data_IF_157625506625
#
_entry.id   IF_157625506625
#
_cell.length_a   1.000
_cell.length_b   1.000
_cell.length_c   1.000
_cell.angle_alpha   90.00
_cell.angle_beta   90.00
_cell.angle_gamma   90.00
#
_symmetry.space_group_name_H-M   'P 1'
#
loop_
_entity.id
_entity.type
_entity.pdbx_description
1 polymer ?
#
# COMPACT_ATOMS: atom_id res chain seq x y z
N UNK A 1 42.53 25.60 -20.81
CA UNK A 1 41.78 26.09 -20.97
C UNK A 1 41.62 26.38 -22.44
N UNK A 2 40.49 25.81 -23.15
CA UNK A 2 40.63 26.36 -24.82
C UNK A 2 38.74 26.77 -25.17
N UNK A 3 38.63 27.01 -26.26
CA UNK A 3 37.40 27.04 -27.00
C UNK A 3 37.35 26.45 -28.28
N UNK A 4 35.70 26.15 -28.29
CA UNK A 4 35.76 25.44 -29.49
C UNK A 4 33.88 25.61 -29.82
N UNK A 5 33.63 25.85 -31.15
CA UNK A 5 32.47 26.18 -31.46
C UNK A 5 31.66 27.43 -30.43
N UNK A 6 32.54 28.45 -30.26
CA UNK A 6 31.86 29.46 -29.64
C UNK A 6 31.78 28.96 -27.89
N UNK A 7 31.96 28.14 -27.57
CA UNK A 7 31.96 27.42 -26.22
C UNK A 7 32.87 27.26 -25.62
N UNK A 8 33.69 27.87 -24.19
CA UNK A 8 34.48 27.72 -23.51
C UNK A 8 34.63 26.71 -22.42
N UNK A 9 36.13 26.12 -22.42
CA UNK A 9 36.04 24.74 -21.78
C UNK A 9 37.67 24.98 -20.99
N UNK A 10 37.24 24.79 -19.50
CA UNK A 10 38.08 24.81 -18.78
C UNK A 10 37.85 23.35 -17.76
N UNK A 11 39.34 23.02 -17.94
CA UNK A 11 39.54 21.29 -17.34
C UNK A 11 41.49 21.28 -16.65
N UNK A 12 41.53 21.35 -15.78
CA UNK A 12 42.83 20.64 -14.96
C UNK A 12 43.56 19.77 -16.06
N UNK A 13 45.14 19.62 -16.23
CA UNK A 13 45.70 18.65 -16.38
C UNK A 13 46.32 17.81 -15.47
N UNK A 14 45.38 18.10 -14.07
CA UNK A 14 45.60 16.94 -12.92
C UNK A 14 47.42 16.17 -13.20
N UNK A 15 48.10 17.14 -13.02
CA UNK A 15 49.59 16.92 -13.25
C UNK A 15 50.28 18.20 -12.27
N UNK A 16 51.22 18.43 -11.46
CA UNK A 16 51.94 19.27 -10.84
C UNK A 16 53.05 19.63 -11.78
N UNK A 17 53.39 18.92 -12.76
CA UNK A 17 54.67 18.82 -13.39
C UNK A 17 54.56 19.62 -14.16
N UNK A 18 55.13 20.76 -14.67
CA UNK A 18 55.25 21.66 -15.55
C UNK A 18 55.77 20.94 -17.28
N UNK A 19 56.16 20.11 -17.50
CA UNK A 19 56.48 19.45 -18.33
C UNK A 19 55.51 18.64 -19.43
N UNK A 20 54.48 18.10 -18.89
CA UNK A 20 53.64 17.00 -18.36
C UNK A 20 52.71 18.20 -18.98
N UNK A 21 52.55 19.31 -18.45
CA UNK A 21 51.25 19.85 -18.37
C UNK A 21 51.18 20.78 -19.74
N UNK A 22 52.64 21.07 -19.99
CA UNK A 22 53.28 21.74 -21.49
C UNK A 22 53.19 20.87 -22.60
N UNK A 23 53.39 19.29 -22.46
CA UNK A 23 52.88 18.23 -23.65
C UNK A 23 51.19 18.21 -23.43
N UNK A 24 50.42 18.21 -22.25
CA UNK A 24 49.14 18.06 -22.76
C UNK A 24 48.73 19.29 -23.47
N UNK A 25 48.97 20.36 -22.97
CA UNK A 25 48.72 21.77 -24.21
C UNK A 25 48.71 22.09 -25.75
N UNK A 26 49.91 20.86 -26.25
CA UNK A 26 50.09 21.19 -27.34
C UNK A 26 49.40 19.99 -28.21
N UNK A 27 48.98 18.80 -26.94
CA UNK A 27 48.13 17.92 -28.14
C UNK A 27 46.63 18.57 -27.95
N UNK A 28 46.00 19.58 -27.29
CA UNK A 28 44.96 19.96 -27.47
C UNK A 28 44.66 20.80 -28.22
N UNK A 29 45.92 21.77 -28.67
CA UNK A 29 46.13 22.75 -29.48
C UNK A 29 46.35 22.10 -31.26
N UNK A 30 47.14 21.00 -30.91
CA UNK A 30 47.26 19.97 -32.12
C UNK A 30 45.97 19.86 -32.53
N UNK A 31 44.85 19.17 -31.69
CA UNK A 31 43.47 18.74 -32.05
C UNK A 31 42.57 19.35 -32.42
N UNK A 32 42.43 20.71 -31.81
CA UNK A 32 41.82 21.72 -32.40
C UNK A 32 42.51 21.91 -34.03
N UNK A 33 43.87 22.46 -34.37
CA UNK A 33 44.51 22.49 -35.36
C UNK A 33 43.39 21.78 -36.76
N UNK A 34 43.38 20.25 -36.14
CA UNK A 34 42.98 19.49 -37.12
C UNK A 34 41.46 19.75 -37.07
N UNK A 35 40.79 19.43 -36.24
CA UNK A 35 39.42 20.21 -36.34
C UNK A 35 38.92 20.78 -37.18
N UNK A 36 39.92 22.10 -37.17
CA UNK A 36 39.74 23.55 -37.85
C UNK A 36 40.14 23.05 -39.38
N UNK A 37 40.75 22.65 -39.10
CA UNK A 37 41.45 21.69 -41.24
C UNK A 37 40.11 20.94 -41.63
N UNK A 38 39.91 20.49 -41.24
CA UNK A 38 38.15 19.47 -41.51
C UNK A 38 39.42 17.61 -41.68
N UNK A 39 40.44 18.15 -41.02
CA UNK A 39 41.20 16.49 -41.28
C UNK A 39 40.64 15.45 -40.11
N UNK A 40 40.16 15.90 -39.02
CA UNK A 40 39.48 14.87 -38.18
C UNK A 40 38.09 15.68 -37.68
N UNK A 41 36.76 14.61 -37.93
CA UNK A 41 35.74 14.90 -37.05
C UNK A 41 35.31 14.44 -35.90
N UNK A 42 34.42 15.33 -35.50
CA UNK A 42 34.07 14.97 -34.13
C UNK A 42 33.35 14.06 -33.94
N UNK A 43 33.14 12.99 -33.51
CA UNK A 43 31.56 11.77 -33.41
C UNK A 43 30.83 12.32 -32.52
N UNK A 44 29.61 11.77 -33.30
CA UNK A 44 28.20 12.52 -32.91
C UNK A 44 27.71 12.58 -31.36
N UNK A 45 28.40 11.61 -30.93
CA UNK A 45 28.16 11.07 -29.84
C UNK A 45 28.87 11.70 -28.16
N UNK A 46 29.93 12.27 -28.72
CA UNK A 46 31.21 12.49 -28.40
C UNK A 46 30.91 14.13 -27.13
N UNK A 47 31.14 13.67 -26.14
CA UNK A 47 31.56 15.45 -25.39
C UNK A 47 32.83 16.28 -25.88
N UNK A 48 32.91 17.55 -26.74
CA UNK A 48 33.66 18.28 -27.27
C UNK A 48 34.93 18.80 -26.25
N UNK A 49 34.41 18.80 -24.91
CA UNK A 49 35.78 19.05 -24.37
C UNK A 49 36.91 18.00 -23.90
N UNK A 50 35.50 17.23 -23.46
CA UNK A 50 36.17 15.76 -23.05
C UNK A 50 37.14 15.06 -24.92
N UNK A 51 36.64 14.84 -25.45
CA UNK A 51 37.93 14.40 -26.64
C UNK A 51 38.27 15.23 -26.86
N UNK A 52 38.41 16.43 -27.22
CA UNK A 52 39.47 17.14 -27.55
C UNK A 52 40.39 17.37 -26.20
N UNK A 53 40.29 17.28 -25.11
CA UNK A 53 41.09 17.17 -24.16
C UNK A 53 42.10 15.75 -23.69
N UNK A 54 41.67 14.50 -25.14
CA UNK A 54 42.03 13.22 -24.95
C UNK A 54 42.72 12.96 -26.23
N UNK A 55 42.88 14.48 -27.50
CA UNK A 55 43.85 14.34 -28.10
C UNK A 55 43.42 13.52 -29.31
N UNK A 56 42.10 13.38 -29.36
CA UNK A 56 41.18 12.03 -30.62
C UNK A 56 41.58 10.49 -30.37
N UNK A 57 42.47 10.62 -28.90
CA UNK A 57 42.12 8.43 -28.69
C UNK A 57 41.12 8.86 -27.71
N UNK A 58 39.92 8.57 -27.89
CA UNK A 58 39.31 7.59 -27.47
C UNK A 58 39.45 6.15 -27.73
N UNK A 59 40.22 5.25 -27.19
CA UNK A 59 40.79 4.48 -27.69
C UNK A 59 41.60 4.00 -26.55
N UNK A 60 40.56 3.17 -25.32
CA UNK A 60 40.17 2.58 -24.70
C UNK A 60 38.95 1.68 -24.68
N UNK A 61 38.42 0.57 -25.06
CA UNK A 61 37.72 -0.42 -24.34
C UNK A 61 38.24 -0.73 -23.28
N UNK A 62 37.81 0.45 -22.34
CA UNK A 62 37.66 -0.24 -20.52
C UNK A 62 36.66 -1.08 -20.44
N UNK A 63 37.20 -2.31 -19.84
CA UNK A 63 36.29 -3.42 -19.70
C UNK A 63 35.19 -2.35 -19.39
N UNK A 64 33.72 -3.14 -19.66
CA UNK A 64 32.33 -3.09 -19.19
C UNK A 64 32.28 -3.70 -18.01
N UNK A 65 33.58 -2.85 -16.57
CA UNK A 65 32.91 -3.93 -15.67
C UNK A 65 32.54 -2.63 -14.52
N UNK A 66 31.41 -2.12 -14.25
CA UNK A 66 30.56 -0.88 -13.45
C UNK A 66 30.14 0.36 -13.44
N UNK A 67 29.77 0.32 -14.88
CA UNK A 67 29.40 1.62 -15.35
C UNK A 67 27.58 1.53 -16.27
N UNK A 68 27.26 0.32 -15.55
CA UNK A 68 25.47 -0.06 -15.97
C UNK A 68 24.65 -0.12 -14.91
N UNK A 69 24.87 0.65 -13.84
CA UNK A 69 24.35 0.85 -12.69
C UNK A 69 22.96 2.30 -12.54
N UNK A 70 22.91 2.76 -13.99
CA UNK A 70 21.71 4.32 -13.42
C UNK A 70 20.80 4.12 -14.31
N UNK A 71 20.59 2.60 -14.81
CA UNK A 71 19.05 2.31 -15.75
C UNK A 71 17.85 2.54 -14.22
N UNK A 72 16.70 2.99 -14.60
CA UNK A 72 15.20 2.89 -14.21
C UNK A 72 15.17 1.66 -13.39
N UNK A 73 15.48 0.42 -14.37
CA UNK A 73 15.25 -0.35 -14.05
C UNK A 73 15.81 -1.25 -12.83
N UNK A 74 17.43 -1.36 -12.93
CA UNK A 74 17.73 -1.85 -11.90
C UNK A 74 18.38 -1.03 -10.99
N UNK A 75 17.98 0.06 -10.86
CA UNK A 75 17.71 1.00 -9.86
C UNK A 75 15.92 0.77 -8.98
N UNK A 76 15.06 0.41 -9.40
CA UNK A 76 13.79 0.06 -8.92
C UNK A 76 14.27 -1.41 -8.30
N UNK A 77 14.77 -2.75 -9.11
CA UNK A 77 15.31 -4.01 -8.79
C UNK A 77 15.89 -3.97 -6.86
N UNK A 78 17.39 -2.65 -7.25
CA UNK A 78 18.47 -2.41 -5.75
C UNK A 78 17.08 -2.07 -4.92
N UNK A 79 16.22 -0.83 -5.30
CA UNK A 79 15.73 -0.75 -4.22
C UNK A 79 14.43 -1.67 -3.74
N UNK A 80 13.90 -2.07 -4.16
CA UNK A 80 13.15 -3.55 -3.90
C UNK A 80 13.97 -4.49 -2.98
N UNK A 81 15.24 -5.29 -3.32
CA UNK A 81 15.91 -5.67 -2.19
C UNK A 81 16.32 -4.90 -1.45
N UNK A 82 16.63 -3.51 -1.22
CA UNK A 82 17.25 -3.21 -0.22
C UNK A 82 16.07 -2.57 0.89
N UNK A 83 14.53 -2.97 0.55
CA UNK A 83 13.15 -2.71 1.56
C UNK A 83 13.00 -4.36 2.61
N UNK A 84 13.96 -4.89 3.30
CA UNK A 84 14.47 -5.70 3.97
C UNK A 84 13.39 -5.55 5.37
N UNK A 85 12.91 -4.44 6.02
CA UNK A 85 12.46 -4.15 6.89
C UNK A 85 10.63 -3.81 6.80
N UNK A 86 10.27 -3.63 5.53
CA UNK A 86 8.71 -3.86 5.25
C UNK A 86 7.86 -5.01 5.18
N UNK A 87 7.23 -5.47 5.41
CA UNK A 87 5.89 -5.75 5.84
C UNK A 87 5.98 -6.61 4.29
N UNK A 88 5.55 -8.37 4.26
CA UNK A 88 5.71 -8.79 2.99
C UNK A 88 4.48 -8.26 1.98
N UNK A 89 3.77 -7.81 2.31
CA UNK A 89 2.21 -7.50 1.71
C UNK A 89 2.72 -5.83 1.26
N UNK A 90 3.17 -5.16 1.52
CA UNK A 90 3.59 -3.55 0.91
C UNK A 90 4.74 -3.94 0.07
N UNK A 91 6.01 -4.63 0.23
CA UNK A 91 6.73 -5.69 -0.88
C UNK A 91 6.14 -6.05 -2.03
N UNK A 92 5.17 -6.61 -2.07
CA UNK A 92 4.38 -6.88 -2.64
C UNK A 92 3.74 -6.09 -3.57
N UNK A 93 3.08 -4.82 -3.04
CA UNK A 93 2.53 -4.52 -2.99
C UNK A 93 3.18 -3.49 -4.52
N UNK A 94 4.28 -2.56 -3.61
CA UNK A 94 6.01 -2.19 -4.49
C UNK A 94 6.26 -2.97 -5.34
N UNK A 95 6.60 -4.27 -5.78
CA UNK A 95 6.55 -5.07 -7.01
C UNK A 95 5.57 -4.68 -7.94
N UNK A 96 4.47 -4.54 -7.35
CA UNK A 96 2.71 -4.79 -8.66
C UNK A 96 2.98 -3.33 -9.33
N UNK A 97 3.78 -2.32 -8.35
CA UNK A 97 3.85 -0.81 -8.87
C UNK A 97 5.08 -0.69 -9.88
N UNK A 98 6.09 -1.02 -9.24
CA UNK A 98 7.24 -1.47 -10.24
C UNK A 98 6.98 -2.10 -11.65
N UNK A 99 6.61 -3.01 -11.55
CA UNK A 99 6.26 -4.04 -12.91
C UNK A 99 5.41 -2.91 -13.49
N UNK A 100 4.54 -2.20 -13.14
CA UNK A 100 3.49 -0.91 -14.06
C UNK A 100 4.60 0.00 -14.31
N UNK A 101 5.46 0.35 -13.77
CA UNK A 101 6.46 1.63 -14.26
C UNK A 101 7.18 1.01 -15.28
N UNK A 102 7.87 -0.10 -14.98
CA UNK A 102 9.06 -0.59 -15.66
C UNK A 102 7.95 -0.77 -17.14
N UNK A 103 7.36 -1.60 -17.29
CA UNK A 103 6.42 -1.74 -18.32
C UNK A 103 6.12 -0.80 -19.27
N UNK A 104 5.68 0.80 -18.56
CA UNK A 104 5.55 1.81 -19.41
C UNK A 104 6.60 2.90 -19.96
N UNK A 105 7.82 2.63 -18.74
CA UNK A 105 8.75 4.00 -19.11
C UNK A 105 10.02 3.44 -19.96
N UNK A 106 9.98 0.90 -19.78
CA UNK A 106 10.91 0.44 -20.11
C UNK A 106 12.45 0.68 -18.95
N UNK A 107 13.11 -0.94 -18.84
CA UNK A 107 14.12 -0.95 -17.78
C UNK A 107 15.20 0.19 -18.15
N UNK A 108 15.45 0.25 -19.31
CA UNK A 108 16.44 1.09 -20.25
C UNK A 108 16.53 2.26 -19.61
N UNK A 109 15.43 3.01 -19.72
CA UNK A 109 15.20 4.11 -19.66
C UNK A 109 16.45 4.95 -18.35
N UNK A 110 17.17 6.03 -18.54
CA UNK A 110 17.55 7.13 -17.72
C UNK A 110 16.56 8.18 -16.65
N UNK A 111 16.80 7.12 -14.81
CA UNK A 111 15.83 7.90 -14.36
C UNK A 111 15.67 9.50 -14.36
N UNK A 112 16.75 10.43 -14.57
CA UNK A 112 16.81 11.92 -14.56
C UNK A 112 16.10 12.41 -15.96
N UNK A 113 16.52 11.72 -17.18
CA UNK A 113 15.24 12.11 -17.65
C UNK A 113 14.31 12.00 -18.34
N UNK A 114 13.11 11.27 -16.99
CA UNK A 114 12.40 11.44 -16.78
C UNK A 114 11.56 12.67 -16.25
N UNK A 115 10.22 13.33 -17.39
CA UNK A 115 9.69 14.68 -16.98
C UNK A 115 8.80 14.75 -16.05
N UNK A 116 8.70 15.78 -16.18
CA UNK A 116 6.81 15.71 -15.50
C UNK A 116 5.74 15.56 -16.66
N UNK A 117 5.97 16.15 -17.52
CA UNK A 117 5.12 15.73 -19.22
C UNK A 117 4.95 14.00 -19.30
N UNK A 118 5.94 13.41 -18.96
CA UNK A 118 6.28 11.58 -18.80
C UNK A 118 5.45 11.26 -18.13
N UNK A 119 5.47 12.02 -17.30
CA UNK A 119 4.93 11.44 -15.40
C UNK A 119 3.49 11.71 -15.68
N UNK A 120 2.80 12.97 -16.53
CA UNK A 120 1.64 12.51 -16.62
C UNK A 120 0.97 12.01 -17.77
N UNK A 121 1.56 11.88 -18.62
CA UNK A 121 1.50 10.83 -19.68
C UNK A 121 1.22 9.37 -19.52
N UNK A 122 2.09 9.10 -18.08
CA UNK A 122 2.01 7.42 -17.33
C UNK A 122 0.55 8.19 -16.10
N UNK A 123 0.07 9.05 -15.52
CA UNK A 123 -0.87 9.06 -15.00
C UNK A 123 -2.30 8.96 -16.20
N UNK A 124 -2.26 9.67 -17.09
CA UNK A 124 -2.90 9.04 -18.44
C UNK A 124 -3.51 8.23 -18.92
N UNK A 125 -2.30 7.46 -19.21
CA UNK A 125 -2.63 5.68 -19.24
C UNK A 125 -2.68 5.05 -18.49
N UNK A 126 -2.85 5.22 -17.13
CA UNK A 126 -2.98 4.12 -16.08
C UNK A 126 -4.19 4.26 -15.54
N UNK A 127 -5.23 5.97 -15.86
CA UNK A 127 -6.44 5.77 -15.83
C UNK A 127 -7.21 5.14 -16.93
N UNK A 128 -6.96 5.22 -18.29
CA UNK A 128 -7.28 4.29 -18.96
C UNK A 128 -7.31 2.93 -19.07
N UNK A 129 -6.18 2.54 -17.93
CA UNK A 129 -6.83 0.90 -18.31
C UNK A 129 -7.89 0.62 -17.50
N UNK A 130 -8.50 -1.01 -17.30
CA UNK A 130 -9.29 -1.21 -16.61
C UNK A 130 -8.97 -2.18 -15.93
N UNK A 131 -9.20 -2.58 -14.52
CA UNK A 131 -9.16 -3.71 -13.39
C UNK A 131 -10.59 -4.22 -13.64
N UNK A 132 -10.57 -5.84 -13.56
CA UNK A 132 -12.33 -6.56 -13.65
C UNK A 132 -13.28 -5.55 -14.58
N UNK A 133 -12.95 -4.71 -15.22
CA UNK A 133 -13.97 -3.70 -16.14
C UNK A 133 -13.86 -2.67 -15.61
N UNK A 134 -13.54 -1.97 -14.62
CA UNK A 134 -13.64 -0.72 -13.70
C UNK A 134 -12.40 0.05 -13.89
N UNK A 135 -11.97 1.21 -14.58
CA UNK A 135 -11.22 2.24 -14.66
C UNK A 135 -9.88 2.58 -13.29
N UNK A 136 -8.68 2.30 -13.53
CA UNK A 136 -8.25 2.68 -12.10
C UNK A 136 -8.13 3.91 -11.79
N UNK A 137 -8.53 3.74 -10.30
CA UNK A 137 -8.64 5.28 -9.40
C UNK A 137 -7.68 6.10 -9.16
N UNK A 138 -8.04 7.31 -8.95
CA UNK A 138 -6.95 8.06 -8.50
C UNK A 138 -6.42 7.60 -7.23
N UNK A 139 -6.85 7.36 -6.63
CA UNK A 139 -5.96 6.34 -5.31
C UNK A 139 -5.05 5.48 -5.64
N UNK A 140 -5.31 4.68 -6.51
CA UNK A 140 -4.08 3.52 -7.23
C UNK A 140 -2.94 4.48 -7.78
N UNK A 141 -3.39 4.93 -8.54
CA UNK A 141 -2.34 5.61 -9.28
C UNK A 141 -1.25 6.10 -8.38
N UNK A 142 -2.33 7.21 -7.35
CA UNK A 142 -0.99 7.84 -6.59
C UNK A 142 -0.36 7.24 -5.29
N UNK A 143 -1.15 5.83 -5.34
CA UNK A 143 -0.09 4.88 -4.37
C UNK A 143 1.21 4.40 -5.47
N UNK A 144 1.00 4.10 -6.70
CA UNK A 144 1.85 3.79 -7.43
C UNK A 144 3.33 4.92 -7.84
N UNK A 145 2.63 6.05 -7.72
CA UNK A 145 3.64 7.54 -7.88
C UNK A 145 4.49 7.59 -6.44
N UNK A 146 3.25 7.21 -5.36
CA UNK A 146 4.50 7.54 -3.98
C UNK A 146 5.48 6.68 -3.89
N UNK A 147 5.01 5.21 -4.68
CA UNK A 147 6.44 4.45 -4.77
C UNK A 147 7.44 4.62 -5.25
N UNK A 148 7.01 5.31 -6.87
CA UNK A 148 8.09 5.88 -8.16
C UNK A 148 8.99 6.99 -7.29
N UNK A 149 7.90 7.88 -6.49
CA UNK A 149 8.68 9.13 -5.65
C UNK A 149 9.65 8.03 -4.56
N UNK A 150 9.49 7.30 -3.68
CA UNK A 150 10.27 6.70 -2.66
C UNK A 150 11.44 6.13 -3.32
N UNK A 151 11.47 5.23 -4.93
CA UNK A 151 12.47 4.99 -5.14
C UNK A 151 13.65 6.14 -5.66
N UNK A 152 13.14 7.19 -5.83
CA UNK A 152 13.54 8.15 -6.99
C UNK A 152 14.38 8.79 -5.30
N UNK A 153 13.77 8.81 -4.12
CA UNK A 153 14.62 9.64 -3.00
C UNK A 153 15.70 8.57 -2.50
N UNK A 154 15.47 7.22 -2.67
CA UNK A 154 16.59 6.11 -2.54
C UNK A 154 17.56 6.48 -3.03
N UNK A 155 17.41 6.95 -4.30
CA UNK A 155 18.29 6.57 -5.36
C UNK A 155 19.19 8.08 -5.39
N UNK A 156 18.91 8.75 -4.80
CA UNK A 156 19.08 10.19 -4.66
C UNK A 156 20.40 10.14 -3.36
N UNK A 157 19.45 9.58 -2.42
CA UNK A 157 20.48 9.16 -1.03
C UNK A 157 21.94 8.59 -1.48
N UNK A 158 21.26 7.40 -2.30
CA UNK A 158 22.76 6.73 -2.42
C UNK A 158 23.70 7.50 -4.01
N UNK A 159 23.46 8.42 -4.37
CA UNK A 159 24.21 9.33 -5.02
C UNK A 159 24.06 8.74 -6.28
N UNK A 160 23.17 7.86 -7.08
CA UNK A 160 22.46 7.26 -8.26
C UNK A 160 22.04 8.31 -9.00
N UNK A 161 21.15 9.01 -8.85
CA UNK A 161 20.69 10.43 -8.80
C UNK A 161 21.36 11.65 -8.47
N UNK A 162 21.14 12.16 -9.05
CA UNK A 162 21.55 14.18 -8.45
C UNK A 162 20.50 15.28 -8.58
N UNK A 163 19.25 15.04 -9.17
CA UNK A 163 18.18 16.27 -9.60
C UNK A 163 17.03 15.51 -8.33
N UNK A 164 15.79 16.13 -7.91
CA UNK A 164 14.82 16.11 -7.26
C UNK A 164 13.42 15.22 -7.89
N UNK A 165 12.91 14.68 -7.71
CA UNK A 165 11.87 13.62 -8.55
C UNK A 165 10.96 14.48 -8.83
N UNK A 166 10.81 15.45 -10.02
CA UNK A 166 9.49 16.17 -10.64
C UNK A 166 7.99 15.60 -10.18
N UNK A 167 7.76 14.97 -9.33
CA UNK A 167 6.47 15.04 -8.88
C UNK A 167 5.47 15.52 -7.79
N UNK A 168 6.79 16.50 -7.37
CA UNK A 168 6.00 17.24 -6.51
C UNK A 168 7.09 18.76 -6.33
N UNK A 169 5.97 20.15 -6.10
CA UNK A 169 6.49 21.39 -6.16
C UNK A 169 7.25 21.90 -4.59
N UNK A 170 8.19 22.90 -4.38
CA UNK A 170 9.27 23.40 -3.34
C UNK A 170 7.98 23.27 -2.05
N UNK A 171 6.37 23.02 -2.25
CA UNK A 171 5.75 23.06 -0.89
C UNK A 171 5.13 21.42 -1.20
N UNK A 172 5.93 20.26 -1.09
CA UNK A 172 5.36 19.46 -1.29
C UNK A 172 4.02 19.10 -1.85
N UNK A 173 3.67 19.81 -2.70
CA UNK A 173 1.88 19.67 -3.93
C UNK A 173 2.43 18.78 -5.14
N UNK A 174 1.42 18.23 -5.23
CA UNK A 174 1.74 17.30 -6.43
C UNK A 174 1.06 18.30 -7.36
N UNK A 175 2.30 17.96 -8.61
CA UNK A 175 2.19 18.80 -9.82
C UNK A 175 1.19 17.97 -10.78
N UNK A 176 1.73 16.86 -11.01
CA UNK A 176 0.94 15.73 -11.90
C UNK A 176 -0.50 15.90 -11.23
N UNK A 177 -1.21 16.46 -12.29
CA UNK A 177 -3.00 16.02 -12.11
C UNK A 177 -3.31 14.52 -11.95
N UNK A 178 -3.86 14.30 -10.99
CA UNK A 178 -4.22 12.63 -10.31
C UNK A 178 -6.10 13.54 -10.01
N UNK A 179 -6.93 12.59 -10.39
CA UNK A 179 -8.02 12.32 -10.44
C UNK A 179 -8.11 12.50 -9.02
N UNK A 180 -8.79 13.50 -8.46
CA UNK A 180 -9.71 13.19 -6.94
C UNK A 180 -10.15 11.95 -6.70
N UNK A 181 -10.29 11.19 -5.35
CA UNK A 181 -10.73 10.18 -4.70
C UNK A 181 -12.03 11.29 -4.73
N UNK A 182 -13.55 10.02 -4.98
CA UNK A 182 -15.05 10.71 -4.52
C UNK A 182 -15.09 10.43 -2.74
N UNK A 183 -15.63 11.03 -2.41
CA UNK A 183 -15.89 10.77 -0.82
C UNK A 183 -16.57 9.62 -0.95
N UNK A 184 -16.45 8.75 -0.11
CA UNK A 184 -17.00 7.74 0.39
C UNK A 184 -18.64 7.84 1.37
N UNK A 185 -19.43 7.08 0.61
CA UNK A 185 -20.64 7.13 1.58
C UNK A 185 -20.10 6.67 3.20
N UNK A 186 -21.14 7.28 3.89
CA UNK A 186 -21.57 7.30 5.36
C UNK A 186 -21.67 5.98 5.54
N UNK A 187 -21.08 4.62 7.04
CA UNK A 187 -21.52 3.49 6.88
C UNK A 187 -23.28 3.95 7.26
N UNK A 188 -24.12 2.93 6.89
CA UNK A 188 -25.64 2.85 6.78
C UNK A 188 -25.89 1.35 7.42
N UNK A 189 -27.17 1.48 7.83
CA UNK A 189 -28.28 0.11 8.15
C UNK A 189 -28.36 -0.21 6.84
N UNK A 190 -28.66 -1.61 6.98
CA UNK A 190 -29.45 -2.28 5.93
C UNK A 190 -31.05 -1.47 5.78
N UNK A 191 -31.44 -1.89 6.02
CA UNK A 191 -33.38 -0.93 6.00
C UNK A 191 -33.18 0.83 5.72
N UNK A 192 -32.14 1.33 5.52
CA UNK A 192 -31.01 2.80 5.03
C UNK A 192 -31.21 2.52 3.47
N UNK A 193 -30.27 1.25 3.50
CA UNK A 193 -29.11 1.05 1.87
C UNK A 193 -30.66 0.65 1.17
N UNK A 194 -31.72 -0.02 1.86
CA UNK A 194 -33.01 -0.63 1.08
C UNK A 194 -34.19 0.04 0.50
N UNK A 195 -34.10 0.87 1.24
CA UNK A 195 -34.99 2.72 1.42
C UNK A 195 -34.22 3.62 -0.29
N UNK A 196 -33.08 3.84 0.13
CA UNK A 196 -32.56 4.22 -1.01
C UNK A 196 -32.57 4.16 -2.16
N UNK A 197 -32.29 2.36 -2.25
CA UNK A 197 -32.20 1.90 -3.62
C UNK A 197 -33.91 1.25 -4.09
N UNK A 198 -34.90 1.35 -3.37
CA UNK A 198 -35.88 1.32 -3.73
C UNK A 198 -36.62 2.44 -4.09
N UNK A 199 -35.81 4.21 -3.57
CA UNK A 199 -36.64 4.82 -4.23
C UNK A 199 -36.27 5.27 -5.59
N UNK A 200 -35.29 4.92 -6.01
CA UNK A 200 -34.87 4.49 -8.19
C UNK A 200 -33.81 5.62 -7.98
N UNK A 201 -33.47 5.58 -9.29
CA UNK A 201 -32.75 6.81 -9.95
C UNK A 201 -31.01 6.22 -9.71
N UNK A 202 -30.85 5.46 -9.09
CA UNK A 202 -29.28 4.71 -8.48
C UNK A 202 -29.23 3.76 -9.80
N UNK A 203 -28.15 3.47 -10.57
CA UNK A 203 -27.44 2.56 -11.24
C UNK A 203 -26.82 1.79 -10.34
N UNK A 204 -26.46 0.35 -10.85
CA UNK A 204 -25.76 -0.38 -10.66
C UNK A 204 -24.63 -0.35 -9.55
N UNK A 205 -23.71 0.53 -9.97
CA UNK A 205 -22.70 0.93 -9.34
C UNK A 205 -22.60 1.52 -8.39
N UNK A 206 -23.58 2.25 -8.41
CA UNK A 206 -24.48 3.10 -6.65
C UNK A 206 -24.47 2.64 -5.93
N UNK A 207 -25.25 1.50 -6.32
CA UNK A 207 -26.09 0.54 -5.30
C UNK A 207 -25.28 -0.53 -4.71
N UNK A 208 -24.23 -0.92 -5.11
CA UNK A 208 -23.04 -1.57 -5.22
C UNK A 208 -22.14 -0.61 -3.93
N UNK A 209 -22.03 0.53 -4.36
CA UNK A 209 -21.16 1.34 -3.36
C UNK A 209 -21.64 2.08 -1.85
N UNK A 210 -23.41 1.49 -2.04
CA UNK A 210 -24.16 1.86 -0.76
C UNK A 210 -23.68 0.73 0.13
N UNK A 211 -23.89 -1.12 -0.62
CA UNK A 211 -23.86 -2.22 0.44
C UNK A 211 -22.09 -2.08 0.68
N UNK A 212 -21.04 -1.21 0.07
CA UNK A 212 -19.36 -1.42 0.78
C UNK A 212 -20.04 -0.77 2.10
N UNK A 213 -21.04 0.18 2.01
CA UNK A 213 -20.80 0.92 3.09
C UNK A 213 -22.13 0.61 4.10
N UNK A 214 -22.15 -0.69 4.32
CA UNK A 214 -22.97 -1.10 5.25
C UNK A 214 -22.72 -2.11 6.40
N UNK A 215 -23.16 -1.41 7.75
CA UNK A 215 -23.49 -2.48 8.69
C UNK A 215 -24.37 -3.24 9.20
N UNK A 216 -24.61 -4.13 9.76
CA UNK A 216 -25.20 -5.07 10.27
C UNK A 216 -25.74 -3.88 12.10
N UNK A 217 -26.80 -3.95 12.45
CA UNK A 217 -27.20 -3.91 13.66
C UNK A 217 -27.06 -5.49 14.23
N UNK A 218 -27.29 -4.81 15.83
CA UNK A 218 -27.22 -6.15 16.88
C UNK A 218 -27.86 -7.36 15.99
N UNK A 219 -29.59 -7.16 15.71
CA UNK A 219 -30.45 -8.28 15.44
C UNK A 219 -29.85 -9.12 14.53
N UNK A 220 -29.64 -8.23 13.43
CA UNK A 220 -28.83 -8.64 12.09
C UNK A 220 -27.70 -9.79 12.31
N UNK A 221 -26.20 -8.90 13.16
CA UNK A 221 -25.29 -10.06 13.84
C UNK A 221 -26.07 -11.09 14.17
N UNK A 222 -27.15 -11.35 15.25
CA UNK A 222 -27.19 -12.42 15.85
C UNK A 222 -27.73 -13.47 14.95
N UNK A 223 -28.89 -12.58 13.87
CA UNK A 223 -29.22 -13.51 12.64
C UNK A 223 -28.27 -14.24 11.63
N UNK A 224 -27.47 -13.19 11.58
CA UNK A 224 -25.68 -13.42 10.80
C UNK A 224 -25.26 -14.93 11.60
N UNK A 225 -24.94 -15.19 12.71
CA UNK A 225 -24.36 -15.78 13.72
C UNK A 225 -25.10 -17.24 14.06
N UNK A 226 -26.40 -16.98 13.68
CA UNK A 226 -27.27 -18.27 13.79
C UNK A 226 -26.92 -18.82 12.53
N UNK A 227 -27.68 -17.89 11.29
CA UNK A 227 -26.72 -18.64 10.09
C UNK A 227 -26.10 -19.41 10.15
N UNK A 228 -24.96 -19.11 10.44
CA UNK A 228 -23.43 -19.39 10.27
C UNK A 228 -23.15 -20.59 10.82
N UNK A 229 -23.57 -20.30 12.08
CA UNK A 229 -23.39 -21.71 13.31
C UNK A 229 -24.30 -23.26 12.42
N UNK A 230 -25.40 -22.77 11.57
CA UNK A 230 -26.26 -23.65 11.12
C UNK A 230 -25.58 -24.41 9.58
N UNK A 231 -24.98 -23.61 9.10
CA UNK A 231 -24.59 -23.74 7.94
C UNK A 231 -22.84 -24.11 7.83
N UNK A 232 -21.98 -23.34 8.87
CA UNK A 232 -20.94 -23.98 8.78
C UNK A 232 -20.64 -25.27 8.63
N UNK A 233 -19.37 -25.63 7.54
CA UNK A 233 -18.85 -26.99 7.69
C UNK A 233 -17.79 -27.69 8.15
N UNK A 234 -17.49 -26.22 8.85
CA UNK A 234 -16.02 -26.77 9.53
C UNK A 234 -16.21 -26.06 10.82
N UNK A 235 -15.98 -26.95 11.87
CA UNK A 235 -16.30 -25.94 13.17
C UNK A 235 -15.54 -24.89 13.48
N UNK A 236 -14.48 -24.29 12.85
CA UNK A 236 -13.60 -23.27 13.19
C UNK A 236 -14.49 -21.75 12.97
N UNK A 237 -15.27 -22.32 11.62
CA UNK A 237 -15.98 -21.03 11.17
C UNK A 237 -16.86 -20.04 12.02
N UNK A 238 -17.38 -20.70 13.22
CA UNK A 238 -18.65 -20.57 13.66
C UNK A 238 -17.80 -18.98 14.84
N UNK A 239 -16.64 -19.65 15.59
CA UNK A 239 -15.89 -19.06 15.74
C UNK A 239 -14.63 -17.86 15.28
N UNK A 240 -14.80 -18.29 14.65
CA UNK A 240 -14.08 -16.95 13.35
C UNK A 240 -15.20 -15.56 13.07
N UNK A 241 -16.48 -16.29 12.84
CA UNK A 241 -17.29 -14.57 12.39
C UNK A 241 -17.42 -14.30 13.91
N UNK A 242 -18.01 -14.90 15.10
CA UNK A 242 -18.14 -14.60 16.49
C UNK A 242 -16.77 -13.84 16.64
N UNK A 243 -15.69 -14.22 16.52
CA UNK A 243 -14.28 -13.23 17.37
C UNK A 243 -14.30 -12.12 16.58
N UNK A 244 -14.47 -11.50 15.39
CA UNK A 244 -14.56 -10.48 14.45
C UNK A 244 -15.84 -9.24 14.57
N UNK A 245 -16.79 -9.93 15.06
CA UNK A 245 -18.32 -9.32 15.40
C UNK A 245 -17.83 -8.76 16.93
N UNK A 246 -17.54 -9.38 17.68
CA UNK A 246 -17.74 -9.19 19.13
C UNK A 246 -16.23 -8.56 19.53
N UNK A 247 -14.82 -8.47 18.57
CA UNK A 247 -13.81 -7.47 18.95
C UNK A 247 -13.14 -6.30 18.00
N UNK A 248 -14.31 -6.28 17.06
CA UNK A 248 -13.54 -5.41 15.53
C UNK A 248 -12.50 -5.67 14.61
N UNK A 249 -11.87 -6.65 15.13
CA UNK A 249 -10.46 -7.14 14.72
C UNK A 249 -10.55 -7.48 13.49
N UNK A 250 -9.78 -7.40 12.66
CA UNK A 250 -9.09 -7.01 11.59
C UNK A 250 -8.89 -8.56 10.99
N UNK A 251 -9.24 -8.75 9.95
CA UNK A 251 -9.13 -10.28 9.11
C UNK A 251 -7.57 -10.74 9.65
N UNK A 252 -6.40 -10.08 9.13
CA UNK A 252 -5.19 -10.30 9.82
C UNK A 252 -4.78 -10.20 11.21
N UNK A 253 -5.61 -10.08 12.16
CA UNK A 253 -5.42 -9.87 13.52
C UNK A 253 -6.19 -11.28 13.81
N UNK A 254 -7.13 -11.59 13.70
CA UNK A 254 -7.50 -12.63 13.91
C UNK A 254 -6.89 -13.85 12.96
N UNK A 255 -6.58 -13.82 11.97
CA UNK A 255 -5.15 -15.62 11.47
C UNK A 255 -4.03 -15.44 12.37
N UNK A 256 -3.88 -14.00 13.17
CA UNK A 256 -2.28 -14.46 14.12
C UNK A 256 -2.50 -14.36 15.35
N UNK A 257 -4.01 -14.47 15.88
CA UNK A 257 -4.41 -14.76 17.24
C UNK A 257 -4.26 -15.97 17.77
N UNK A 258 -3.54 -16.00 18.94
CA UNK A 258 -3.04 -17.33 19.65
C UNK A 258 -3.85 -17.47 20.43
N UNK A 259 -3.96 -19.05 21.48
CA UNK A 259 -4.93 -19.35 21.97
C UNK A 259 -5.04 -18.29 23.79
N UNK A 260 -3.01 -18.57 23.59
CA UNK A 260 -2.66 -17.51 25.22
C UNK A 260 -3.23 -16.23 24.70
N UNK A 261 -3.86 -15.66 23.61
CA UNK A 261 -4.22 -14.25 23.86
C UNK A 261 -5.65 -14.07 24.57
N UNK A 262 -5.89 -15.02 24.91
CA UNK A 262 -7.37 -14.89 25.79
C UNK A 262 -7.62 -15.60 27.05
N UNK A 263 -7.54 -13.94 27.94
CA UNK A 263 -7.73 -14.02 29.17
C UNK A 263 -9.17 -14.45 29.78
N UNK A 264 -9.45 -15.47 30.16
CA UNK A 264 -11.21 -15.99 30.61
C UNK A 264 -11.13 -15.37 31.83
N UNK A 265 -9.81 -15.03 32.68
CA UNK A 265 -9.97 -14.85 34.14
C UNK A 265 -10.33 -13.42 34.59
N UNK A 266 -9.86 -12.54 33.30
CA UNK A 266 -9.93 -11.22 33.58
C UNK A 266 -10.96 -10.83 32.30
N UNK A 267 -11.74 -11.54 31.37
CA UNK A 267 -12.48 -11.20 30.83
C UNK A 267 -11.86 -10.50 29.44
N UNK A 268 -10.73 -10.50 29.08
CA UNK A 268 -9.77 -9.67 28.25
C UNK A 268 -9.49 -10.25 27.27
N UNK A 269 -9.11 -9.90 25.72
CA UNK A 269 -8.78 -10.48 24.49
C UNK A 269 -7.35 -9.44 24.04
N UNK A 270 -6.39 -10.16 24.08
CA UNK A 270 -5.07 -9.63 23.18
C UNK A 270 -5.04 -9.48 22.02
N UNK A 271 -4.95 -8.54 21.27
CA UNK A 271 -4.96 -8.29 20.08
C UNK A 271 -3.71 -7.98 19.44
N UNK A 272 -3.30 -8.92 18.53
CA UNK A 272 -2.09 -8.44 17.43
C UNK A 272 -2.04 -7.70 16.55
N UNK A 273 -1.27 -6.53 16.93
CA UNK A 273 -1.55 -5.40 16.16
C UNK A 273 0.06 -5.52 14.87
N UNK A 274 0.00 -5.31 13.70
CA UNK A 274 0.96 -4.61 12.74
C UNK A 274 1.10 -3.80 12.02
N UNK A 275 0.22 -2.72 12.53
CA UNK A 275 -0.55 -1.18 11.61
C UNK A 275 -0.37 -0.28 12.64
N UNK A 276 -0.08 -0.12 14.05
CA UNK A 276 -0.69 0.81 15.01
C UNK A 276 0.25 1.74 15.05
N UNK A 277 1.83 0.78 15.30
CA UNK A 277 3.34 1.79 15.07
C UNK A 277 4.17 0.98 14.31
N UNK A 278 4.25 1.96 13.15
CA UNK A 278 5.29 1.20 12.02
C UNK A 278 6.50 1.14 12.33
N UNK A 279 7.12 1.32 13.64
CA UNK A 279 8.54 1.54 14.20
C UNK A 279 8.47 0.13 14.63
N UNK A 280 7.51 -0.56 14.73
CA UNK A 280 7.79 -1.48 15.55
C UNK A 280 7.22 -2.84 14.51
N UNK A 281 7.58 -4.14 14.84
CA UNK A 281 6.94 -5.36 14.39
C UNK A 281 5.81 -5.78 14.88
N UNK A 282 5.19 -5.56 15.90
CA UNK A 282 4.42 -6.23 16.73
C UNK A 282 3.36 -4.96 17.53
N UNK A 283 2.73 -5.00 17.72
CA UNK A 283 2.05 -3.73 18.65
C UNK A 283 0.63 -4.54 18.95
N UNK A 284 0.17 -4.41 20.73
CA UNK A 284 -0.91 -5.22 21.12
C UNK A 284 -2.09 -4.22 21.71
N UNK A 285 -3.20 -4.36 21.58
CA UNK A 285 -4.14 -4.02 22.80
C UNK A 285 -5.05 -4.83 23.52
N UNK A 286 -5.80 -4.35 24.26
CA UNK A 286 -6.89 -5.61 24.66
C UNK A 286 -8.42 -5.08 24.39
N UNK A 287 -9.11 -5.76 24.17
CA UNK A 287 -10.39 -5.88 24.12
C UNK A 287 -11.03 -6.48 25.29
N UNK A 288 -12.08 -5.85 25.47
CA UNK A 288 -13.37 -6.76 26.41
C UNK A 288 -14.05 -7.72 26.31
N UNK A 289 -13.81 -9.00 26.93
CA UNK A 289 -14.53 -10.17 26.30
C UNK A 289 -15.79 -10.05 26.49
N UNK A 290 -16.78 -9.84 25.52
CA UNK A 290 -18.44 -9.91 25.66
C UNK A 290 -18.53 -11.63 26.20
N UNK A 291 -19.74 -11.79 26.81
CA UNK A 291 -19.99 -13.09 27.19
C UNK A 291 -20.36 -14.50 25.81
N UNK A 292 -20.68 -13.75 24.85
CA UNK A 292 -21.02 -14.34 23.66
C UNK A 292 -19.62 -15.21 22.93
N UNK A 293 -18.83 -14.25 22.83
CA UNK A 293 -17.48 -14.83 22.54
C UNK A 293 -16.33 -15.61 23.17
N UNK A 294 -16.84 -15.22 24.63
CA UNK A 294 -16.20 -15.77 25.97
C UNK A 294 -16.80 -16.92 26.03
N UNK A 295 -17.91 -17.85 25.53
CA UNK A 295 -18.80 -18.74 25.72
C UNK A 295 -18.38 -19.25 24.22
N UNK A 296 -18.16 -18.87 22.86
CA UNK A 296 -18.64 -19.50 22.25
C UNK A 296 -17.04 -20.12 21.91
N UNK A 297 -15.81 -19.25 22.54
CA UNK A 297 -14.13 -19.68 22.27
C UNK A 297 -13.82 -21.02 23.39
N UNK A 298 -14.56 -20.62 24.70
CA UNK A 298 -13.95 -21.88 25.53
C UNK A 298 -15.20 -23.24 25.04
N UNK A 299 -16.43 -23.30 24.20
CA UNK A 299 -16.62 -24.35 23.11
C UNK A 299 -15.66 -25.11 22.34
N UNK A 300 -15.00 -23.65 21.45
CA UNK A 300 -14.20 -24.28 20.54
C UNK A 300 -12.87 -24.63 21.15
N UNK A 301 -12.08 -24.03 22.13
CA UNK A 301 -11.26 -24.67 23.11
C UNK A 301 -11.06 -26.31 23.36
N UNK A 302 -12.38 -26.29 23.40
CA UNK A 302 -12.36 -27.91 23.90
C UNK A 302 -12.06 -29.20 22.92
N UNK A 303 -12.69 -28.18 21.62
CA UNK A 303 -12.84 -29.19 20.32
C UNK A 303 -11.49 -29.23 19.36
N UNK A 304 -10.65 -27.91 19.99
CA UNK A 304 -9.68 -27.89 19.13
C UNK A 304 -8.67 -28.40 18.63
N UNK A 305 -7.82 -28.64 17.66
CA UNK A 305 -7.52 -29.69 16.78
C UNK A 305 -6.08 -29.73 16.83
N UNK A 306 -5.71 -28.80 18.23
CA UNK A 306 -4.41 -28.71 18.53
C UNK A 306 -3.17 -27.40 18.05
N UNK A 307 -2.43 -26.84 18.44
CA UNK A 307 -1.34 -26.59 18.13
C UNK A 307 -1.51 -25.35 18.93
N UNK A 308 -1.21 -23.79 18.39
CA UNK A 308 -0.83 -22.26 19.47
C UNK A 308 -1.94 -21.46 18.91
N UNK A 309 -2.53 -21.40 17.73
CA UNK A 309 -3.51 -20.67 16.75
C UNK A 309 -4.53 -20.67 17.26
N UNK A 310 -5.28 -19.53 17.28
CA UNK A 310 -6.86 -19.71 17.91
C UNK A 310 -8.11 -20.29 16.67
N UNK A 311 -7.54 -20.38 15.97
CA UNK A 311 -8.42 -21.05 14.80
C UNK A 311 -7.20 -21.88 13.76
N UNK A 312 -7.38 -22.82 13.80
CA UNK A 312 -7.01 -23.78 12.52
C UNK A 312 -7.85 -25.03 12.29
N UNK A 313 -7.64 -25.90 11.22
CA UNK A 313 -8.14 -27.06 10.67
C UNK A 313 -7.28 -28.09 9.93
N UNK A 314 -7.47 -29.13 10.53
CA UNK A 314 -6.94 -30.27 10.58
C UNK A 314 -6.76 -30.59 8.57
N UNK A 315 -7.34 -30.20 7.70
CA UNK A 315 -7.48 -30.48 6.60
C UNK A 315 -6.55 -30.06 5.93
N UNK A 316 -5.04 -29.97 5.49
CA UNK A 316 -3.93 -30.15 5.02
C UNK A 316 -3.82 -29.75 3.51
N UNK A 317 -4.82 -30.36 2.92
CA UNK A 317 -4.86 -30.25 1.16
C UNK A 317 -4.03 -28.80 0.41
N UNK A 318 -4.10 -28.13 0.98
CA UNK A 318 -3.43 -26.62 1.01
C UNK A 318 -2.30 -26.59 1.92
N UNK A 319 -1.39 -25.81 2.13
CA UNK A 319 0.02 -25.33 2.55
C UNK A 319 0.99 -25.67 2.74
N UNK A 320 1.90 -25.11 2.77
CA UNK A 320 3.61 -25.10 3.12
C UNK A 320 3.56 -25.92 4.39
N UNK A 321 4.49 -26.53 4.75
CA UNK A 321 5.01 -27.23 6.13
C UNK A 321 5.49 -26.18 6.60
N UNK A 322 4.87 -26.31 7.86
CA UNK A 322 5.11 -25.71 9.62
C UNK A 322 5.85 -27.36 9.68
N UNK A 323 7.22 -27.05 10.19
CA UNK A 323 8.03 -27.91 10.83
C UNK A 323 7.31 -28.77 12.13
N UNK A 324 5.87 -28.29 12.55
CA UNK A 324 5.31 -28.76 13.24
C UNK A 324 3.91 -29.44 12.97
N UNK A 325 3.71 -29.66 11.86
CA UNK A 325 2.53 -30.11 11.23
C UNK A 325 1.20 -29.53 11.22
N UNK A 326 1.09 -28.15 12.20
CA UNK A 326 -0.35 -27.58 12.49
C UNK A 326 0.14 -26.43 11.91
N UNK A 327 -1.01 -26.00 10.78
CA UNK A 327 -0.76 -24.44 10.22
C UNK A 327 -1.82 -23.47 10.46
N UNK A 328 -2.04 -22.42 11.34
CA UNK A 328 -3.05 -21.61 11.96
C UNK A 328 -3.75 -20.97 10.63
N UNK A 329 -5.17 -21.10 10.32
CA UNK A 329 -5.96 -20.08 9.20
C UNK A 329 -5.49 -18.99 8.72
N UNK A 330 -5.00 -19.31 7.09
CA UNK A 330 -4.23 -17.94 6.79
C UNK A 330 -5.52 -16.88 6.51
N UNK A 331 -5.26 -15.94 5.88
CA UNK A 331 -5.79 -14.69 5.25
C UNK A 331 -6.78 -15.17 3.90
N UNK A 332 -5.91 -15.79 3.10
CA UNK A 332 -6.64 -16.25 2.23
C UNK A 332 -8.02 -17.30 2.00
N UNK A 333 -7.48 -18.28 3.08
CA UNK A 333 -8.78 -19.47 3.54
C UNK A 333 -9.73 -18.54 4.58
N UNK A 334 -9.58 -17.67 5.02
CA UNK A 334 -9.89 -17.56 6.06
C UNK A 334 -11.63 -16.69 5.18
N UNK A 335 -11.29 -15.79 4.26
CA UNK A 335 -11.89 -15.56 3.37
C UNK A 335 -12.99 -16.10 2.45
N UNK A 336 -12.31 -17.23 1.99
CA UNK A 336 -12.91 -18.25 1.31
C UNK A 336 -13.88 -18.81 2.11
N UNK A 337 -13.91 -19.01 3.26
CA UNK A 337 -14.51 -19.62 3.99
C UNK A 337 -15.83 -18.72 4.70
N UNK A 338 -15.23 -17.48 4.93
CA UNK A 338 -16.36 -16.35 5.12
C UNK A 338 -16.86 -16.70 3.83
N UNK A 339 -16.98 -16.67 2.95
CA UNK A 339 -17.45 -16.04 1.65
C UNK A 339 -18.02 -17.67 1.31
N UNK A 340 -18.27 -18.57 1.37
CA UNK A 340 -18.99 -19.94 1.51
C UNK A 340 -20.25 -19.85 2.16
N UNK A 341 -19.30 -19.98 3.01
CA UNK A 341 -20.65 -19.59 4.51
C UNK A 341 -21.88 -18.85 4.05
N UNK A 342 -21.38 -17.70 3.54
CA UNK A 342 -23.00 -16.17 3.07
C UNK A 342 -23.54 -16.90 1.48
N UNK A 343 -22.61 -18.28 0.75
CA UNK A 343 -23.25 -17.85 -0.21
C UNK A 343 -24.53 -18.52 -1.02
N UNK A 344 -24.96 -18.00 -1.41
CA UNK A 344 -26.52 -18.51 -1.61
C UNK A 344 -27.72 -18.02 -0.87
N UNK A 345 -27.27 -16.67 -0.36
CA UNK A 345 -28.17 -16.34 0.56
C UNK A 345 -28.44 -14.82 0.87
N UNK A 346 -29.45 -14.47 1.49
CA UNK A 346 -28.97 -12.47 1.91
C UNK A 346 -28.07 -12.35 2.31
N UNK A 347 -27.54 -12.96 2.87
CA UNK A 347 -26.37 -12.45 3.13
C UNK A 347 -24.91 -12.20 2.14
N UNK A 348 -25.37 -13.01 1.19
CA UNK A 348 -23.99 -12.78 0.12
C UNK A 348 -23.58 -11.60 -0.22
N UNK A 349 -24.40 -10.03 0.07
CA UNK A 349 -23.94 -9.11 -0.45
C UNK A 349 -23.29 -8.51 0.56
N UNK A 350 -22.78 -8.75 2.12
CA UNK A 350 -21.66 -8.97 2.72
C UNK A 350 -20.38 -8.99 2.34
N UNK A 351 -19.28 -8.00 1.74
CA UNK A 351 -18.58 -8.52 0.85
C UNK A 351 -17.19 -9.05 1.78
N UNK A 352 -17.10 -9.24 2.81
CA UNK A 352 -15.78 -9.36 3.57
C UNK A 352 -15.98 -9.07 5.69
N UNK A 353 -15.12 -9.62 6.22
CA UNK A 353 -14.69 -9.48 7.75
C UNK A 353 -15.04 -7.92 8.23
N UNK A 354 -14.06 -7.13 7.03
CA UNK A 354 -14.66 -5.15 7.61
C UNK A 354 -16.28 -5.17 7.95
N UNK A 355 -17.35 -5.91 7.20
CA UNK A 355 -18.45 -5.18 7.67
C UNK A 355 -18.60 -5.85 9.23
N UNK A 356 -18.16 -6.43 9.11
CA UNK A 356 -18.63 -6.80 10.77
C UNK A 356 -17.45 -6.10 11.62
N UNK A 357 -16.70 -5.84 11.59
CA UNK A 357 -15.85 -4.87 12.05
C UNK A 357 -16.42 -3.53 12.43
N UNK A 358 -16.98 -2.98 11.24
CA UNK A 358 -18.22 -1.34 11.15
C UNK A 358 -18.59 -1.85 11.87
N UNK A 359 -19.21 -3.19 11.72
CA UNK A 359 -20.84 -3.52 12.40
C UNK A 359 -20.30 -2.73 14.36
N UNK A 360 -19.57 -4.11 14.55
CA UNK A 360 -19.05 -3.49 15.92
C UNK A 360 -18.77 -2.11 16.13
N UNK A 361 -18.29 -1.01 15.63
CA UNK A 361 -17.61 0.21 16.25
C UNK A 361 -19.26 1.16 15.84
N UNK A 362 -19.86 0.67 14.49
CA UNK A 362 -21.07 1.57 14.40
C UNK A 362 -22.01 1.24 15.38
N UNK A 363 -21.93 -0.14 16.49
CA UNK A 363 -23.45 -0.50 17.41
C UNK A 363 -23.20 0.07 18.88
N UNK A 364 -21.60 -0.19 18.99
CA UNK A 364 -21.20 0.31 20.46
C UNK A 364 -21.28 2.18 19.94
N UNK A 365 -21.16 2.84 18.79
CA UNK A 365 -21.38 3.99 18.60
C UNK A 365 -22.39 4.57 18.61
N UNK A 366 -23.85 3.93 17.92
CA UNK A 366 -25.26 3.84 18.99
C UNK A 366 -25.49 3.98 19.65
N UNK A 367 -25.42 2.67 20.67
CA UNK A 367 -25.54 2.80 22.36
C UNK A 367 -25.56 3.96 22.76
N UNK A 368 -24.59 5.19 22.39
CA UNK A 368 -24.47 5.86 22.53
C UNK A 368 -23.20 5.93 24.63
N UNK A 369 -23.13 4.59 24.91
CA UNK A 369 -22.64 3.97 26.59
C UNK A 369 -20.79 4.32 26.25
N UNK A 370 -20.30 4.12 25.06
CA UNK A 370 -19.00 3.57 24.81
C UNK A 370 -18.29 5.27 24.16
N UNK A 371 -17.39 5.86 25.12
CA UNK A 371 -17.18 6.90 23.83
C UNK A 371 -16.36 7.03 22.48
N UNK A 372 -16.03 7.58 21.64
CA UNK A 372 -15.64 7.48 20.39
C UNK A 372 -13.71 7.25 20.60
N UNK A 373 -13.42 7.64 21.57
CA UNK A 373 -11.59 7.08 21.99
C UNK A 373 -11.75 5.73 22.47
N UNK A 374 -12.52 5.07 23.50
CA UNK A 374 -12.73 4.00 23.79
C UNK A 374 -12.95 3.04 22.57
N UNK A 375 -14.18 3.17 21.48
CA UNK A 375 -14.22 3.15 20.33
C UNK A 375 -12.79 2.48 19.56
N UNK A 376 -12.35 3.66 19.19
CA UNK A 376 -10.85 3.91 19.05
C UNK A 376 -10.05 3.17 19.50
N UNK A 377 -9.96 3.12 20.50
CA UNK A 377 -8.96 2.22 21.11
C UNK A 377 -9.00 0.43 20.80
N UNK A 378 -10.28 0.31 20.84
CA UNK A 378 -10.64 -1.47 20.83
C UNK A 378 -10.19 -1.95 19.16
N UNK A 379 -10.84 -0.89 18.40
CA UNK A 379 -10.51 -0.99 16.78
C UNK A 379 -8.99 -1.00 16.65
N UNK A 380 -8.48 -0.24 17.25
CA UNK A 380 -6.54 0.31 16.87
C UNK A 380 -6.58 0.91 15.90
N UNK A 381 -7.52 2.22 15.80
CA UNK A 381 -7.59 3.48 15.20
C UNK A 381 -6.64 4.15 15.80
N UNK A 382 -5.70 4.52 15.06
CA UNK A 382 -4.24 5.96 14.57
C UNK A 382 -4.37 7.18 14.33
N UNK A 383 -5.64 7.69 13.61
CA UNK A 383 -5.83 8.85 13.18
C UNK A 383 -7.46 9.48 13.55
N UNK A 384 -7.78 10.61 13.59
CA UNK A 384 -8.39 11.53 13.97
C UNK A 384 -9.55 10.88 12.83
N UNK A 385 -9.38 11.00 11.34
CA UNK A 385 -10.57 10.27 10.47
C UNK A 385 -10.88 9.18 10.73
N UNK A 386 -10.64 8.30 11.08
CA UNK A 386 -10.62 6.84 11.42
C UNK A 386 -11.33 6.84 12.99
N UNK A 387 -11.32 7.44 13.56
CA UNK A 387 -12.01 8.03 14.96
C UNK A 387 -13.55 8.59 14.46
N UNK A 388 -13.49 9.11 14.11
CA UNK A 388 -14.46 10.12 13.54
C UNK A 388 -15.34 9.54 12.76
N UNK A 389 -14.80 8.10 11.85
CA UNK A 389 -16.11 7.22 11.12
C UNK A 389 -17.23 6.87 11.14
N UNK A 390 -17.67 6.60 12.68
CA UNK A 390 -18.86 6.54 13.02
C UNK A 390 -19.79 7.94 13.91
N UNK A 391 -18.83 8.88 13.73
CA UNK A 391 -19.12 9.85 14.16
C UNK A 391 -20.78 10.10 14.15
N UNK A 392 -21.61 10.25 12.97
CA UNK A 392 -22.60 10.49 12.09
C UNK A 392 -23.77 9.06 12.87
N UNK A 393 -23.33 8.41 14.01
CA UNK A 393 -23.94 7.32 14.35
C UNK A 393 -24.03 7.85 16.00
N UNK A 394 -23.72 8.03 16.23
CA UNK A 394 -23.64 8.61 18.02
C UNK A 394 -25.38 9.39 18.13
N UNK A 395 -25.95 8.99 19.15
CA UNK A 395 -27.19 9.91 19.57
C UNK A 395 -26.29 11.33 19.59
N UNK A 396 -27.68 12.47 18.56
CA UNK A 396 -27.04 13.18 18.50
C UNK A 396 -28.07 14.41 19.11
N UNK A 397 -28.02 14.88 20.04
CA UNK A 397 -28.39 16.15 20.69
C UNK A 397 -29.12 17.34 19.60
N UNK A 398 -28.46 17.29 18.64
CA UNK A 398 -28.38 18.60 17.38
C UNK A 398 -30.03 19.29 17.56
N UNK A 399 -31.18 18.29 17.24
CA UNK A 399 -32.03 18.88 17.69
C UNK A 399 -32.23 19.72 18.52
N UNK A 400 -32.01 19.16 20.08
CA UNK A 400 -32.14 20.30 20.80
C UNK A 400 -31.33 21.44 20.86
N UNK A 401 -30.44 21.57 20.53
CA UNK A 401 -29.34 22.78 20.07
C UNK A 401 -29.72 23.14 19.19
N UNK A 402 -29.91 22.76 18.03
CA UNK A 402 -30.49 24.04 17.34
C UNK A 402 -32.08 24.03 17.27
N UNK A 403 -32.71 24.03 18.08
CA UNK A 403 -33.93 24.55 18.81
C UNK A 403 -33.81 25.81 19.73
N UNK A 404 -32.38 26.27 19.73
CA UNK A 404 -31.51 27.91 20.90
C UNK A 404 -31.91 28.46 19.30
N UNK A 405 -32.34 28.40 18.31
CA UNK A 405 -32.27 29.40 17.35
C UNK A 405 -33.58 30.18 17.12
N UNK A 406 -34.40 29.41 17.85
CA UNK A 406 -36.17 30.19 18.23
C UNK A 406 -35.84 31.44 18.23
#
# INVERSE_FOLDING_TARGET
MFRYSGRQFRRSTETADQKEATLTKYRIEETLRLLKQGRVELPEDADPGVWIFSAGKIKEKQSVSKANDKTFGKICDSYLEDQVDKAITTQNSEEIHVRHLKRYFSDSVYLPSLTLDQLQKYVHHRRRMKYRGVEISGKTIRKELVTFRQIWDWARERKLVVTDCPLLDHRHKWIVNIPKPEEKEKFQAWTQIEKRIQRGGLDRKSQKRLWECLFLDEKQIAELLKHVKKKANHPFIYPMFVFVAYTGARRSELCRSLIDDFDFNQNQILIRERKRRKDMEETFRFVPMHSKIRATMLEWFTEHPGGQFTLTHSDSKRNYESADGMVGLNVTEAHWHFKQALKDTKWSVIKGFHVLRHSFGSNLARSGQVSRDEIGEWMGHTTEEMKSLYQHLFPQDGISKIQVLS
#
